data_IF_936161351779
#
_entry.id   IF_936161351779
#
_cell.length_a   1.000
_cell.length_b   1.000
_cell.length_c   1.000
_cell.angle_alpha   90.00
_cell.angle_beta   90.00
_cell.angle_gamma   90.00
#
_symmetry.space_group_name_H-M   'P 1'
#
loop_
_entity.id
_entity.type
_entity.pdbx_description
1 polymer ?
#
# COMPACT_ATOMS: atom_id res chain seq x y z
N UNK A 1 -26.80 7.02 -18.53
CA UNK A 1 -25.09 6.49 -18.19
C UNK A 1 -24.87 6.54 -16.35
N UNK A 2 -26.06 7.21 -15.69
CA UNK A 2 -25.53 6.45 -14.14
C UNK A 2 -26.10 5.08 -13.95
N UNK A 3 -27.45 4.41 -14.71
CA UNK A 3 -27.68 3.87 -14.88
C UNK A 3 -26.72 2.26 -15.37
N UNK A 4 -26.11 2.85 -16.26
CA UNK A 4 -24.88 1.94 -16.62
C UNK A 4 -23.42 1.89 -15.95
N UNK A 5 -23.14 3.05 -15.16
CA UNK A 5 -22.52 3.33 -14.31
C UNK A 5 -22.72 2.29 -12.82
N UNK A 6 -23.76 2.24 -12.71
CA UNK A 6 -24.37 1.35 -11.23
C UNK A 6 -24.45 -0.41 -11.70
N UNK A 7 -24.42 -0.68 -13.49
CA UNK A 7 -24.80 -1.86 -13.56
C UNK A 7 -23.11 -2.20 -13.83
N UNK A 8 -22.50 -1.68 -14.01
CA UNK A 8 -20.71 -1.91 -14.42
C UNK A 8 -20.42 -2.19 -13.02
N UNK A 9 -20.83 -1.11 -12.04
CA UNK A 9 -19.69 -1.04 -10.80
C UNK A 9 -20.01 -2.96 -9.85
N UNK A 10 -21.98 -3.19 -9.80
CA UNK A 10 -22.47 -4.21 -9.70
C UNK A 10 -21.74 -5.70 -10.38
N UNK A 11 -21.57 -5.54 -11.77
CA UNK A 11 -20.36 -6.94 -12.45
C UNK A 11 -19.19 -6.88 -11.95
N UNK A 12 -18.67 -5.63 -12.41
CA UNK A 12 -17.03 -6.16 -11.69
C UNK A 12 -16.47 -6.45 -10.52
N UNK A 13 -17.87 -5.92 -9.30
CA UNK A 13 -17.59 -6.47 -7.81
C UNK A 13 -17.85 -7.69 -8.20
N UNK A 14 -18.73 -8.37 -8.76
CA UNK A 14 -19.03 -9.96 -9.00
C UNK A 14 -17.61 -10.63 -9.50
N UNK A 15 -17.22 -10.34 -10.48
CA UNK A 15 -15.65 -10.65 -11.00
C UNK A 15 -14.97 -10.78 -10.54
N UNK A 16 -15.22 -9.46 -9.09
CA UNK A 16 -13.81 -9.51 -8.13
C UNK A 16 -14.21 -10.45 -6.99
N UNK A 17 -15.48 -11.14 -6.84
CA UNK A 17 -16.06 -12.44 -5.73
C UNK A 17 -15.44 -13.61 -6.70
N UNK A 18 -15.68 -13.61 -7.99
CA UNK A 18 -15.43 -14.99 -8.67
C UNK A 18 -13.65 -15.30 -8.44
N UNK A 19 -12.72 -13.59 -8.66
CA UNK A 19 -11.29 -14.10 -8.40
C UNK A 19 -11.11 -14.53 -7.19
N UNK A 20 -11.52 -14.02 -6.18
CA UNK A 20 -11.69 -14.44 -4.93
C UNK A 20 -11.81 -15.31 -4.47
N UNK A 21 -12.53 -16.34 -5.41
CA UNK A 21 -12.98 -17.74 -5.09
C UNK A 21 -11.76 -18.45 -6.11
N UNK A 22 -10.98 -18.32 -7.21
CA UNK A 22 -10.12 -18.61 -7.43
C UNK A 22 -8.71 -18.66 -6.81
N UNK A 23 -8.62 -17.94 -5.88
CA UNK A 23 -7.34 -17.53 -5.34
C UNK A 23 -6.56 -16.44 -5.97
N UNK A 24 -7.22 -15.98 -6.87
CA UNK A 24 -6.47 -14.72 -7.67
C UNK A 24 -6.43 -13.27 -7.20
N UNK A 25 -5.98 -12.87 -6.25
CA UNK A 25 -6.40 -11.58 -5.36
C UNK A 25 -5.63 -10.29 -6.23
N UNK A 26 -4.81 -10.93 -6.68
CA UNK A 26 -3.79 -9.21 -7.59
C UNK A 26 -5.61 -8.66 -8.84
N UNK A 27 -5.92 -9.82 -9.59
CA UNK A 27 -7.13 -9.87 -10.70
C UNK A 27 -7.96 -9.49 -9.74
N UNK A 28 -8.87 -9.62 -8.82
CA UNK A 28 -10.27 -9.40 -7.62
C UNK A 28 -9.83 -8.02 -6.86
N UNK A 29 -8.86 -7.40 -6.48
CA UNK A 29 -8.00 -6.22 -6.69
C UNK A 29 -8.26 -4.79 -8.21
N UNK A 30 -8.04 -5.36 -9.48
CA UNK A 30 -8.52 -4.92 -10.70
C UNK A 30 -9.82 -4.71 -10.85
N UNK A 31 -10.55 -5.80 -10.67
CA UNK A 31 -11.91 -5.31 -10.57
C UNK A 31 -12.43 -4.98 -9.77
N UNK A 32 -12.38 -5.09 -8.35
CA UNK A 32 -12.77 -3.96 -7.22
C UNK A 32 -12.13 -2.73 -7.82
N UNK A 33 -11.49 -2.35 -8.17
CA UNK A 33 -10.81 -0.87 -8.56
C UNK A 33 -11.68 -0.99 -9.60
N UNK A 34 -12.50 -1.15 -10.67
CA UNK A 34 -13.23 -0.59 -12.03
C UNK A 34 -14.90 -0.49 -11.46
N UNK A 35 -14.49 -1.65 -10.25
CA UNK A 35 -16.49 -1.22 -9.65
C UNK A 35 -16.24 0.35 -9.01
N UNK A 36 -15.40 0.71 -8.08
CA UNK A 36 -15.15 1.76 -7.59
C UNK A 36 -14.72 2.92 -8.26
N UNK A 37 -14.23 3.17 -9.18
CA UNK A 37 -14.19 3.76 -10.00
C UNK A 37 -15.60 4.51 -10.74
N UNK A 38 -16.82 2.86 -10.94
CA UNK A 38 -18.11 3.53 -10.82
C UNK A 38 -18.84 4.19 -9.94
N UNK A 39 -18.49 3.50 -8.73
CA UNK A 39 -19.18 3.80 -7.47
C UNK A 39 -17.91 3.77 -6.44
N UNK A 40 -17.17 4.92 -6.04
CA UNK A 40 -16.48 4.59 -5.11
C UNK A 40 -16.82 4.25 -3.24
N UNK A 41 -18.42 4.33 -3.17
CA UNK A 41 -18.93 3.91 -1.80
C UNK A 41 -19.08 2.64 -1.97
N UNK A 42 -18.65 1.90 -3.03
CA UNK A 42 -19.40 0.54 -3.24
C UNK A 42 -19.72 -0.27 -2.02
N UNK A 43 -19.74 -0.68 -0.25
CA UNK A 43 -19.32 -1.44 0.12
C UNK A 43 -18.80 -2.67 0.04
N UNK A 44 -19.54 -3.81 -0.97
CA UNK A 44 -19.00 -5.15 -1.36
C UNK A 44 -17.61 -5.01 -2.22
N UNK A 45 -17.54 -3.89 -2.89
CA UNK A 45 -16.35 -3.66 -3.98
C UNK A 45 -15.30 -3.62 -2.51
N UNK A 46 -15.32 -2.36 -2.10
CA UNK A 46 -14.38 -2.23 -0.86
C UNK A 46 -13.97 -2.88 0.00
N UNK A 47 -14.87 -4.15 0.69
CA UNK A 47 -14.72 -5.07 1.29
C UNK A 47 -13.96 -6.46 0.76
N UNK A 48 -13.68 -6.66 -0.36
CA UNK A 48 -12.96 -7.55 -1.55
C UNK A 48 -12.10 -6.46 -1.81
N UNK A 49 -11.95 -5.83 -2.10
CA UNK A 49 -10.63 -4.89 -2.74
C UNK A 49 -9.48 -5.04 -1.31
N UNK A 50 -10.10 -4.65 -0.15
CA UNK A 50 -9.08 -4.57 1.29
C UNK A 50 -8.50 -5.68 1.68
N UNK A 51 -9.92 -6.74 1.97
CA UNK A 51 -9.29 -8.24 1.61
C UNK A 51 -8.26 -9.14 0.81
N UNK A 52 -8.37 -8.61 -0.45
CA UNK A 52 -7.35 -9.60 -0.82
C UNK A 52 -6.03 -8.50 -1.11
N UNK A 53 -6.12 -7.35 -0.92
CA UNK A 53 -4.91 -6.28 -0.34
C UNK A 53 -4.36 -6.81 1.03
N UNK A 54 -4.58 -7.10 1.69
CA UNK A 54 -4.36 -7.65 2.88
C UNK A 54 -3.42 -8.87 2.88
N UNK A 55 -4.05 -9.62 1.52
CA UNK A 55 -3.69 -10.85 1.26
C UNK A 55 -2.66 -10.68 0.70
N UNK A 56 -2.40 -9.56 -0.08
CA UNK A 56 -1.47 -9.63 -0.93
C UNK A 56 0.04 -8.87 -0.05
N UNK A 57 0.06 -8.17 0.66
CA UNK A 57 0.47 -7.99 2.04
C UNK A 57 2.12 -7.04 1.61
N UNK A 58 2.06 -6.05 0.41
CA UNK A 58 2.71 -5.65 -0.12
C UNK A 58 2.85 -4.01 0.62
N UNK A 59 3.54 -3.35 0.67
CA UNK A 59 3.20 -1.69 1.33
C UNK A 59 1.93 -0.85 0.51
N UNK A 60 2.36 -0.93 -0.69
CA UNK A 60 1.60 -0.14 -1.39
C UNK A 60 -0.43 -0.74 -1.32
N UNK A 61 -0.30 -2.36 -0.96
CA UNK A 61 -1.48 -2.74 -0.98
C UNK A 61 -2.09 -2.87 0.09
N UNK A 62 -1.46 -2.88 1.44
CA UNK A 62 -1.57 -2.41 2.39
C UNK A 62 -2.40 -1.09 3.20
N UNK A 63 -1.41 0.04 2.33
CA UNK A 63 -2.01 1.32 2.28
C UNK A 63 -3.18 1.22 1.95
N UNK A 64 -3.67 0.90 0.76
CA UNK A 64 -4.76 0.91 -0.13
C UNK A 64 -5.96 0.22 0.52
N UNK A 65 -5.57 -1.36 1.50
CA UNK A 65 -6.60 -1.61 2.31
C UNK A 65 -6.69 -0.79 3.50
N UNK A 66 -6.11 -0.34 4.13
CA UNK A 66 -6.27 0.70 5.24
C UNK A 66 -6.98 2.13 4.67
N UNK A 67 -6.86 2.70 3.53
CA UNK A 67 -7.79 3.45 3.28
C UNK A 67 -9.34 2.68 2.86
N UNK A 68 -9.59 1.78 2.19
CA UNK A 68 -10.60 0.89 2.24
C UNK A 68 -11.47 0.51 3.37
N UNK A 69 -10.66 0.34 4.78
CA UNK A 69 -11.30 0.21 5.36
C UNK A 69 -11.55 1.35 6.20
N UNK A 70 -10.73 2.39 6.08
CA UNK A 70 -11.66 3.70 6.36
C UNK A 70 -12.69 4.46 6.06
N UNK A 71 -12.66 3.99 4.67
CA UNK A 71 -13.73 4.69 3.66
C UNK A 71 -15.15 3.44 4.77
N UNK A 72 -14.79 2.24 4.18
CA UNK A 72 -16.40 1.54 4.78
C UNK A 72 -16.67 1.77 6.61
N UNK A 73 -15.46 2.28 7.75
CA UNK A 73 -16.13 2.44 8.68
C UNK A 73 -16.94 4.17 8.46
N UNK A 74 -17.03 4.53 7.35
CA UNK A 74 -17.96 5.98 7.08
C UNK A 74 -19.22 5.53 6.21
N UNK A 75 -19.05 4.34 5.90
CA UNK A 75 -20.22 3.48 4.84
C UNK A 75 -21.24 2.83 5.98
N UNK A 76 -20.68 2.42 6.85
CA UNK A 76 -21.23 1.25 7.76
C UNK A 76 -22.14 2.24 8.71
N UNK A 77 -23.43 1.56 9.28
CA UNK A 77 -23.92 1.57 10.33
C UNK A 77 -23.05 1.52 11.97
N UNK A 78 -22.91 2.37 12.26
CA UNK A 78 -22.56 2.54 13.75
C UNK A 78 -22.90 1.43 14.58
N UNK A 79 -22.09 0.42 15.33
CA UNK A 79 -22.66 -0.52 16.28
C UNK A 79 -23.29 -1.84 15.31
N UNK A 80 -22.75 -1.68 14.09
CA UNK A 80 -23.23 -2.95 12.87
C UNK A 80 -22.11 -4.02 13.37
N UNK A 81 -22.42 -5.25 13.23
CA UNK A 81 -21.55 -5.95 13.35
C UNK A 81 -20.27 -5.99 12.77
N UNK A 82 -20.83 -6.11 11.32
CA UNK A 82 -19.92 -5.61 9.94
C UNK A 82 -18.93 -3.76 10.08
N UNK A 83 -19.49 -3.42 11.40
CA UNK A 83 -18.51 -2.14 11.77
C UNK A 83 -17.52 -2.86 12.80
N UNK A 84 -17.64 -3.51 13.48
CA UNK A 84 -16.95 -3.76 14.46
C UNK A 84 -15.66 -4.65 13.40
N UNK A 85 -16.29 -6.06 12.99
CA UNK A 85 -15.34 -6.68 12.02
C UNK A 85 -14.49 -5.73 11.29
N UNK A 86 -14.39 -4.43 10.52
CA UNK A 86 -13.94 -3.36 10.12
C UNK A 86 -12.89 -2.70 10.66
N UNK A 87 -13.28 -2.43 12.27
CA UNK A 87 -12.82 -1.92 12.74
C UNK A 87 -11.79 -2.96 13.55
N UNK A 88 -12.07 -3.85 13.56
CA UNK A 88 -10.85 -5.02 14.06
C UNK A 88 -9.87 -5.43 12.77
N UNK A 89 -10.24 -5.57 11.74
CA UNK A 89 -9.74 -5.26 10.67
C UNK A 89 -8.47 -4.07 10.32
N UNK A 90 -8.90 -2.78 10.41
CA UNK A 90 -8.42 -1.55 10.47
C UNK A 90 -6.94 -1.58 11.17
N UNK A 91 -7.49 -1.96 12.89
CA UNK A 91 -6.29 -2.11 13.83
C UNK A 91 -5.56 -3.36 13.66
N UNK A 92 -5.68 -4.63 12.61
CA UNK A 92 -4.70 -5.39 12.41
C UNK A 92 -3.49 -4.85 11.01
N UNK A 93 -4.44 -4.35 9.57
CA UNK A 93 -3.53 -3.38 8.81
C UNK A 93 -2.59 -2.75 8.86
N UNK A 94 -2.99 -1.70 10.36
CA UNK A 94 -1.94 -0.96 10.17
C UNK A 94 -0.50 -1.13 10.42
N UNK A 95 -0.51 -1.90 11.86
CA UNK A 95 0.81 -2.11 12.20
C UNK A 95 1.48 -3.10 11.03
N UNK A 96 0.70 -3.78 10.01
CA UNK A 96 1.43 -4.35 9.20
C UNK A 96 1.60 -3.61 7.30
N UNK A 97 1.11 -2.72 7.50
CA UNK A 97 1.58 -1.24 6.83
C UNK A 97 2.77 -0.62 7.00
N UNK A 98 2.77 -0.24 8.32
CA UNK A 98 4.13 0.19 8.67
C UNK A 98 4.99 -0.50 8.82
N UNK A 99 4.93 -1.60 9.41
CA UNK A 99 6.01 -2.41 9.02
C UNK A 99 6.46 -2.95 7.20
N UNK A 100 5.67 -2.87 6.67
CA UNK A 100 5.89 -3.05 5.12
C UNK A 100 6.96 -1.91 4.81
N UNK A 101 6.08 -0.90 4.88
CA UNK A 101 7.02 0.56 4.90
C UNK A 101 8.44 0.62 5.15
N UNK A 102 8.83 0.18 6.60
CA UNK A 102 10.08 0.67 6.79
C UNK A 102 11.02 -0.60 6.20
N UNK A 103 10.39 -1.83 5.73
CA UNK A 103 10.91 -2.83 5.49
C UNK A 103 11.23 -2.69 3.73
N UNK A 104 10.80 -2.13 3.05
CA UNK A 104 11.05 -1.73 1.31
C UNK A 104 11.53 -0.48 1.17
N UNK A 105 11.60 0.60 2.23
CA UNK A 105 12.14 1.54 2.24
C UNK A 105 13.87 1.41 2.49
N UNK A 106 13.66 0.47 3.26
CA UNK A 106 14.90 -0.49 3.61
C UNK A 106 16.15 -0.76 2.75
N UNK A 107 15.03 -1.92 2.01
CA UNK A 107 15.74 -2.45 0.51
C UNK A 107 15.77 -1.30 -0.49
N UNK A 108 15.31 -0.46 -0.38
CA UNK A 108 14.97 0.63 -1.20
C UNK A 108 16.24 1.58 -1.39
N UNK A 109 16.42 2.06 -0.06
CA UNK A 109 17.61 2.60 0.44
C UNK A 109 19.21 1.58 -0.24
N UNK A 110 19.20 0.49 -0.09
CA UNK A 110 20.43 -0.37 0.34
C UNK A 110 20.73 -0.87 -1.32
N UNK A 111 19.29 -1.06 -2.30
CA UNK A 111 19.84 -0.70 -3.50
C UNK A 111 20.02 0.50 -3.88
N UNK A 112 19.68 1.37 -3.56
CA UNK A 112 20.09 3.04 -4.08
C UNK A 112 21.39 3.22 -3.50
N UNK A 113 22.39 2.59 -2.52
CA UNK A 113 23.78 2.51 -2.34
C UNK A 113 24.58 1.71 -3.04
N UNK A 114 24.42 0.15 -3.40
CA UNK A 114 24.79 -0.65 -4.12
C UNK A 114 24.57 0.30 -5.38
N UNK A 115 23.44 0.51 -5.98
CA UNK A 115 24.05 1.36 -7.15
C UNK A 115 25.00 2.70 -7.07
N UNK A 116 24.95 3.37 -6.23
CA UNK A 116 25.51 4.52 -5.69
C UNK A 116 27.00 3.89 -5.78
N UNK A 117 27.04 2.54 -5.04
CA UNK A 117 28.81 2.33 -5.18
C UNK A 117 29.30 1.30 -6.80
N UNK A 118 28.41 0.88 -6.93
CA UNK A 118 28.67 0.61 -8.27
C UNK A 118 29.26 1.94 -9.47
N UNK A 119 28.45 2.60 -9.54
CA UNK A 119 29.18 3.83 -10.32
C UNK A 119 30.33 4.42 -9.50
N UNK A 120 29.96 4.59 -8.09
CA UNK A 120 31.55 5.35 -7.75
C UNK A 120 32.67 4.39 -7.72
N UNK A 121 32.37 3.11 -7.52
CA UNK A 121 33.36 2.09 -7.44
C UNK A 121 34.30 1.97 -8.94
N UNK A 122 33.56 2.23 -9.51
CA UNK A 122 34.53 2.20 -10.88
C UNK A 122 35.51 3.75 -11.11
N UNK A 123 35.26 4.46 -9.99
CA UNK A 123 36.31 6.07 -9.67
C UNK A 123 37.17 5.21 -8.27
N UNK A 124 36.81 4.43 -7.82
CA UNK A 124 37.62 3.81 -6.42
C UNK A 124 37.57 4.59 -5.26
N UNK A 125 35.86 4.99 -5.32
CA UNK A 125 35.26 5.12 -4.27
C UNK A 125 33.82 4.93 -4.02
N UNK A 126 33.25 4.80 -2.62
CA UNK A 126 31.87 4.46 -2.07
C UNK A 126 31.26 5.05 -1.43
N UNK A 127 29.80 5.09 -1.23
CA UNK A 127 29.40 6.11 -0.81
C UNK A 127 29.56 5.89 1.07
N UNK A 128 30.32 4.70 1.40
CA UNK A 128 31.00 4.97 3.05
C UNK A 128 32.01 5.54 3.24
N UNK A 129 32.26 6.30 2.04
CA UNK A 129 33.81 7.24 2.16
C UNK A 129 33.08 8.71 2.18
N UNK A 130 31.86 8.99 2.28
CA UNK A 130 31.50 10.33 2.56
C UNK A 130 30.94 9.83 4.14
N UNK A 131 31.63 10.65 4.87
CA UNK A 131 31.05 10.84 6.06
C UNK A 131 30.69 12.27 6.83
N UNK A 132 29.41 12.53 6.80
CA UNK A 132 28.89 13.83 7.61
C UNK A 132 29.11 13.78 8.82
N UNK A 133 29.65 14.89 9.63
CA UNK A 133 30.22 15.68 10.70
C UNK A 133 29.41 16.97 11.06
N UNK A 134 28.26 17.11 12.05
CA UNK A 134 27.56 17.87 12.20
C UNK A 134 28.40 19.34 12.57
N UNK A 135 28.04 20.44 11.98
CA UNK A 135 28.78 21.49 12.04
C UNK A 135 28.59 22.67 13.14
N UNK A 136 28.14 22.19 13.94
CA UNK A 136 27.21 22.88 15.58
C UNK A 136 26.12 24.32 14.99
N UNK A 137 26.70 24.73 13.50
CA UNK A 137 25.52 25.81 13.48
C UNK A 137 24.48 25.18 12.52
N UNK A 138 23.90 23.99 12.95
CA UNK A 138 22.83 23.79 11.86
C UNK A 138 23.41 22.95 10.96
N UNK A 139 24.40 23.43 10.51
CA UNK A 139 24.74 22.73 8.73
C UNK A 139 25.66 21.27 9.20
N UNK A 140 25.77 20.38 8.30
CA UNK A 140 26.82 19.68 8.03
C UNK A 140 27.61 19.75 6.82
N UNK A 141 28.88 19.25 7.28
CA UNK A 141 30.47 19.22 6.95
C UNK A 141 30.35 17.58 6.09
N UNK A 142 30.85 18.01 4.97
CA UNK A 142 31.06 16.09 4.36
C UNK A 142 32.33 16.38 4.44
N UNK A 143 33.27 15.52 4.99
CA UNK A 143 34.20 14.94 5.32
C UNK A 143 34.72 13.45 4.38
N UNK A 144 35.58 13.70 3.31
CA UNK A 144 35.92 12.45 2.93
C UNK A 144 36.84 11.10 3.30
N UNK A 145 36.72 9.93 3.47
CA UNK A 145 37.93 9.63 4.01
C UNK A 145 38.18 8.07 2.89
N UNK A 146 39.39 8.07 2.37
CA UNK A 146 39.65 7.33 1.59
C UNK A 146 40.47 5.80 2.27
#
# INVERSE_FOLDING_TARGET
EQRCAKARSVLNANIGACFIKLGEHQDAVGACTQALLDDPHYVKALQRRASCNETIGSWSSLTSATEDYTTLLQELPPHSVQHRETQGALRRVKPLAEAAQKRETAEMLEKLKGLGNTLLGNFGLSTDNFKFVPNGSGGYSVNFSR
#
